data_IF_869302341161
#
_entry.id   IF_869302341161
#
_cell.length_a   1.000
_cell.length_b   1.000
_cell.length_c   1.000
_cell.angle_alpha   90.00
_cell.angle_beta   90.00
_cell.angle_gamma   90.00
#
_symmetry.space_group_name_H-M   'P 1'
#
loop_
_entity.id
_entity.type
_entity.pdbx_description
1 polymer ?
#
# COMPACT_ATOMS: atom_id res chain seq x y z
N UNK A 1 -13.99 16.30 0.80
CA UNK A 1 -15.47 16.08 0.60
C UNK A 1 -16.48 14.29 1.15
N UNK A 2 -16.22 14.56 2.17
CA UNK A 2 -16.95 12.93 2.80
C UNK A 2 -18.38 12.45 2.49
N UNK A 3 -19.08 12.89 1.68
CA UNK A 3 -20.12 12.68 1.26
C UNK A 3 -19.55 11.97 -0.62
N UNK A 4 -18.49 12.19 -0.91
CA UNK A 4 -17.84 11.42 -2.54
C UNK A 4 -17.22 10.39 -1.62
N UNK A 5 -16.46 10.02 -0.98
CA UNK A 5 -16.21 8.51 -0.34
C UNK A 5 -16.86 7.59 0.36
N UNK A 6 -18.20 7.92 0.58
CA UNK A 6 -19.12 6.78 0.66
C UNK A 6 -19.77 6.65 -0.33
N UNK A 7 -20.07 6.68 -1.71
CA UNK A 7 -19.51 6.20 -2.82
C UNK A 7 -19.50 5.40 -3.52
N UNK A 8 -19.78 3.88 -2.98
CA UNK A 8 -19.14 2.62 -4.00
C UNK A 8 -19.06 2.99 -5.33
N UNK A 9 -18.46 2.71 -5.91
CA UNK A 9 -18.15 2.92 -7.40
C UNK A 9 -18.16 1.19 -8.06
N UNK A 10 -19.46 0.34 -8.44
CA UNK A 10 -19.46 -1.01 -9.21
C UNK A 10 -18.19 -1.02 -9.88
N UNK A 11 -18.00 -2.96 -9.86
CA UNK A 11 -16.91 -2.93 -10.86
C UNK A 11 -17.36 -2.56 -12.54
N UNK A 12 -17.90 -2.63 -12.26
CA UNK A 12 -18.79 -2.43 -14.36
C UNK A 12 -19.02 -1.52 -14.41
N UNK A 13 -18.72 -0.16 -13.99
CA UNK A 13 -18.37 1.17 -14.00
C UNK A 13 -17.77 2.03 -13.74
N UNK A 14 -16.23 0.66 -13.21
CA UNK A 14 -14.82 1.44 -13.50
C UNK A 14 -14.16 1.55 -14.93
N UNK A 15 -13.22 2.83 -14.86
CA UNK A 15 -12.32 2.41 -15.92
C UNK A 15 -11.58 1.09 -16.08
N UNK A 16 -11.63 1.43 -17.15
CA UNK A 16 -10.63 0.17 -17.50
C UNK A 16 -9.33 0.07 -17.19
N UNK A 17 -8.45 1.44 -16.69
CA UNK A 17 -7.37 1.31 -16.16
C UNK A 17 -7.26 1.33 -15.03
N UNK A 18 -8.47 1.42 -14.28
CA UNK A 18 -8.65 0.90 -13.06
C UNK A 18 -8.73 -0.81 -12.57
N UNK A 19 -9.79 -1.71 -13.35
CA UNK A 19 -9.33 -2.72 -13.48
C UNK A 19 -8.56 -3.58 -13.18
N UNK A 20 -7.27 -3.35 -13.76
CA UNK A 20 -6.38 -4.34 -13.09
C UNK A 20 -5.71 -4.47 -11.72
N UNK A 21 -6.19 -3.46 -10.92
CA UNK A 21 -5.47 -3.19 -9.78
C UNK A 21 -6.60 -3.70 -8.61
N UNK A 22 -7.60 -4.34 -8.91
CA UNK A 22 -8.69 -5.07 -8.28
C UNK A 22 -8.01 -7.00 -8.18
N UNK A 23 -6.99 -6.96 -9.31
CA UNK A 23 -6.80 -8.59 -9.40
C UNK A 23 -5.25 -8.95 -8.85
N UNK A 24 -4.92 -10.25 -8.21
CA UNK A 24 -3.80 -10.33 -7.38
C UNK A 24 -2.56 -10.20 -7.99
N UNK A 25 -1.44 -10.01 -7.65
CA UNK A 25 -0.28 -9.47 -8.03
C UNK A 25 0.53 -10.15 -7.27
N UNK A 26 2.23 -10.47 -7.68
CA UNK A 26 3.26 -11.18 -7.14
C UNK A 26 3.40 -10.99 -5.35
N UNK A 27 2.99 -9.94 -4.97
CA UNK A 27 3.36 -9.78 -3.38
C UNK A 27 1.78 -9.35 -2.91
N UNK A 28 1.21 -9.21 -3.64
CA UNK A 28 -0.44 -8.66 -3.08
C UNK A 28 -1.48 -10.20 -3.36
N UNK A 29 -0.89 -11.17 -2.60
CA UNK A 29 -2.06 -12.43 -2.91
C UNK A 29 -3.34 -12.49 -2.30
N UNK A 30 -3.89 -11.25 -2.97
CA UNK A 30 -5.57 -11.13 -2.72
C UNK A 30 -6.59 -12.03 -2.29
N UNK A 31 -6.22 -12.95 -3.20
CA UNK A 31 -6.99 -14.29 -3.39
C UNK A 31 -6.92 -15.03 -2.55
N UNK A 32 -5.71 -15.32 -1.58
CA UNK A 32 -5.69 -15.97 -0.38
C UNK A 32 -5.87 -15.24 0.47
N UNK A 33 -6.50 -14.28 0.81
CA UNK A 33 -6.72 -13.71 2.18
C UNK A 33 -8.34 -12.99 1.90
N UNK A 34 -9.21 -13.26 1.05
CA UNK A 34 -10.63 -13.11 0.90
C UNK A 34 -11.41 -13.44 1.86
N UNK A 35 -11.59 -14.50 2.30
CA UNK A 35 -12.29 -14.98 3.90
C UNK A 35 -11.89 -14.10 5.36
N UNK A 36 -10.52 -13.97 5.48
CA UNK A 36 -10.32 -13.11 6.37
C UNK A 36 -10.53 -11.32 6.23
N UNK A 37 -10.09 -11.27 5.28
CA UNK A 37 -10.82 -9.65 4.80
C UNK A 37 -12.62 -9.44 4.87
N UNK A 38 -13.17 -10.15 4.32
CA UNK A 38 -14.76 -10.52 4.78
C UNK A 38 -14.51 -10.70 6.05
N UNK A 39 -14.52 -11.43 6.91
CA UNK A 39 -14.69 -11.35 8.16
C UNK A 39 -14.65 -10.37 9.07
N UNK A 40 -13.17 -9.70 8.83
CA UNK A 40 -13.20 -8.74 9.78
C UNK A 40 -13.62 -7.55 9.53
N UNK A 41 -13.62 -7.02 8.08
CA UNK A 41 -13.68 -5.62 7.28
C UNK A 41 -15.22 -6.12 6.52
N UNK A 42 -15.65 -6.70 5.95
CA UNK A 42 -16.66 -6.96 5.38
C UNK A 42 -18.00 -6.53 5.69
N UNK A 43 -18.15 -6.15 7.38
CA UNK A 43 -19.26 -5.92 7.70
C UNK A 43 -19.68 -4.28 7.97
N UNK A 44 -18.25 -3.50 7.43
CA UNK A 44 -18.37 -1.93 7.51
C UNK A 44 -18.78 -1.35 6.57
N UNK A 45 -19.55 -0.14 6.07
CA UNK A 45 -21.06 -0.03 5.67
C UNK A 45 -20.48 0.25 3.88
N UNK A 46 -18.71 1.15 3.99
CA UNK A 46 -18.79 1.69 2.39
C UNK A 46 -17.03 1.05 2.39
N UNK A 47 -16.98 1.36 1.29
CA UNK A 47 -15.58 1.19 1.02
C UNK A 47 -14.31 2.19 1.75
N UNK A 48 -14.82 3.32 2.05
CA UNK A 48 -13.70 4.04 2.95
C UNK A 48 -13.48 3.45 4.32
N UNK A 49 -14.53 3.16 5.13
CA UNK A 49 -14.54 2.57 6.40
C UNK A 49 -13.74 1.53 6.05
N UNK A 50 -13.94 0.51 5.54
CA UNK A 50 -12.86 -0.68 5.27
C UNK A 50 -11.85 -0.65 5.16
N UNK A 51 -11.19 0.31 4.09
CA UNK A 51 -9.97 0.76 3.83
C UNK A 51 -9.32 1.24 5.03
N UNK A 52 -9.58 2.20 5.80
CA UNK A 52 -9.80 3.15 7.16
C UNK A 52 -9.24 1.77 8.62
N UNK A 53 -10.32 0.94 7.96
CA UNK A 53 -10.08 -0.11 9.10
C UNK A 53 -8.81 -1.04 8.73
N UNK A 54 -8.72 -1.28 7.37
CA UNK A 54 -7.68 -1.87 7.37
C UNK A 54 -6.38 -1.69 7.46
N UNK A 55 -6.02 -0.30 7.18
CA UNK A 55 -4.84 0.87 7.41
C UNK A 55 -4.65 0.96 9.07
N UNK A 56 -5.59 0.72 9.95
CA UNK A 56 -5.64 0.84 11.31
C UNK A 56 -5.29 -0.50 12.08
N UNK A 57 -6.04 -1.19 11.21
CA UNK A 57 -5.54 -3.05 11.80
C UNK A 57 -4.35 -3.33 11.11
N UNK A 58 -3.43 -3.03 10.29
CA UNK A 58 -2.40 -2.96 10.35
C UNK A 58 -1.03 -1.99 11.12
N UNK A 59 -2.00 -1.08 11.14
CA UNK A 59 -0.56 0.14 12.36
C UNK A 59 -0.76 -1.09 13.75
N UNK A 60 -1.78 -1.71 14.05
CA UNK A 60 -2.14 -2.13 15.49
C UNK A 60 -1.30 -3.63 15.24
N UNK A 61 -1.10 -4.19 14.20
CA UNK A 61 -1.19 -5.88 14.46
C UNK A 61 0.29 -6.41 13.73
N UNK A 62 0.89 -5.10 13.16
CA UNK A 62 1.97 -5.76 12.26
C UNK A 62 3.35 -4.00 13.29
N UNK A 63 4.62 -5.12 13.49
CA UNK A 63 5.53 -4.62 14.46
C UNK A 63 6.35 -3.99 13.10
N UNK A 64 6.95 -2.49 12.65
CA UNK A 64 7.69 -2.58 11.93
C UNK A 64 9.17 -2.07 12.22
N UNK A 65 10.04 -3.48 11.71
CA UNK A 65 11.22 -4.16 12.39
C UNK A 65 12.24 -3.85 10.63
N UNK A 66 13.08 -2.58 10.54
CA UNK A 66 14.09 -2.58 9.69
C UNK A 66 15.17 -3.71 9.29
N UNK A 67 15.36 -3.94 8.50
CA UNK A 67 16.06 -5.53 7.96
C UNK A 67 15.36 -6.54 8.11
N UNK A 68 14.25 -6.63 8.79
CA UNK A 68 13.39 -7.83 8.61
C UNK A 68 12.93 -8.32 7.39
N UNK A 69 13.30 -7.84 6.34
CA UNK A 69 12.57 -8.36 5.05
C UNK A 69 13.74 -8.56 3.98
N UNK A 70 13.14 -8.86 3.04
CA UNK A 70 13.67 -9.23 1.58
C UNK A 70 12.91 -8.86 0.63
N UNK A 71 13.39 -9.24 -0.66
CA UNK A 71 12.73 -9.04 -1.73
C UNK A 71 11.96 -9.97 -2.36
N UNK A 72 11.18 -11.48 -1.20
CA UNK A 72 10.57 -12.15 -2.12
C UNK A 72 9.58 -12.13 -0.77
N UNK A 73 9.38 -11.34 -0.14
CA UNK A 73 8.19 -11.18 1.20
C UNK A 73 7.34 -10.54 0.50
N UNK A 74 5.86 -11.26 0.93
CA UNK A 74 4.36 -11.09 0.35
C UNK A 74 3.48 -10.71 1.48
N UNK A 75 2.63 -10.60 1.14
CA UNK A 75 1.27 -9.97 2.07
C UNK A 75 0.52 -11.22 2.78
N UNK A 76 0.92 -12.22 2.30
CA UNK A 76 0.82 -13.70 3.22
C UNK A 76 1.50 -14.03 4.28
N UNK A 77 3.03 -13.76 3.71
CA UNK A 77 3.79 -14.23 4.84
C UNK A 77 3.67 -12.31 5.67
N UNK A 78 3.51 -11.40 5.32
CA UNK A 78 3.58 -10.40 6.45
C UNK A 78 2.22 -10.71 7.20
N UNK A 79 1.26 -10.70 7.00
CA UNK A 79 -0.21 -11.63 7.95
C UNK A 79 0.29 -12.19 9.04
N UNK A 80 1.03 -13.68 8.22
CA UNK A 80 1.26 -14.01 9.55
C UNK A 80 2.95 -14.29 10.23
N UNK A 81 3.70 -13.47 9.81
CA UNK A 81 4.64 -13.02 10.36
C UNK A 81 4.79 -11.70 11.69
N UNK A 82 3.88 -10.74 11.43
CA UNK A 82 3.47 -9.73 12.22
C UNK A 82 4.99 -8.88 12.20
N UNK A 83 5.46 -8.79 11.26
CA UNK A 83 6.87 -8.17 10.85
C UNK A 83 6.85 -7.62 9.89
N UNK A 84 7.25 -6.46 9.40
CA UNK A 84 7.75 -5.81 8.13
C UNK A 84 8.63 -4.48 8.25
N UNK A 85 8.61 -3.72 6.74
CA UNK A 85 9.14 -2.59 6.55
C UNK A 85 7.58 -2.18 5.76
N UNK A 86 7.92 -0.72 5.25
CA UNK A 86 7.26 0.11 4.83
C UNK A 86 6.29 -0.66 3.91
N UNK A 87 6.75 -1.56 2.48
CA UNK A 87 6.79 -2.27 1.26
C UNK A 87 5.79 -3.01 1.93
N UNK A 88 5.80 -3.96 2.90
CA UNK A 88 5.56 -5.02 3.72
C UNK A 88 3.82 -4.71 3.83
N UNK A 89 3.69 -3.63 5.09
CA UNK A 89 2.99 -2.84 5.47
C UNK A 89 1.82 -2.30 4.12
N UNK A 90 2.33 -1.98 3.23
CA UNK A 90 1.78 -1.27 1.71
C UNK A 90 1.00 -2.66 1.29
N UNK A 91 1.77 -3.18 0.55
CA UNK A 91 1.57 -5.10 -0.05
C UNK A 91 0.20 -5.42 0.87
N UNK A 92 0.49 -6.16 2.03
CA UNK A 92 -0.72 -6.27 3.24
C UNK A 92 -2.30 -4.72 2.64
N UNK A 93 -2.37 -3.79 2.97
CA UNK A 93 -3.03 -3.28 2.90
C UNK A 93 -3.58 -3.49 1.20
N UNK A 94 -2.94 -3.16 0.49
CA UNK A 94 -3.01 -3.50 -1.19
C UNK A 94 -4.37 -5.08 -0.88
N UNK A 95 -3.38 -5.89 -0.88
CA UNK A 95 -4.24 -7.04 -0.71
C UNK A 95 -5.20 -7.48 -0.54
N UNK A 96 -5.68 -6.82 0.90
CA UNK A 96 -6.70 -6.58 2.22
C UNK A 96 -7.83 -6.07 1.21
N UNK A 97 -7.28 -4.72 0.68
CA UNK A 97 -8.23 -4.42 0.29
C UNK A 97 -8.95 -4.68 -1.34
N UNK A 98 -7.91 -5.72 -2.15
CA UNK A 98 -8.39 -6.61 -3.38
C UNK A 98 -9.41 -7.51 -2.76
N UNK A 99 -9.03 -7.99 -1.76
CA UNK A 99 -9.89 -9.30 -1.22
C UNK A 99 -11.31 -8.99 -0.93
N UNK A 100 -11.23 -7.54 -0.32
CA UNK A 100 -13.20 -6.97 -0.79
C UNK A 100 -13.20 -6.25 -2.02
N UNK A 101 -13.06 -6.53 -3.04
CA UNK A 101 -12.95 -5.84 -4.55
C UNK A 101 -13.05 -4.57 -4.68
N UNK A 102 -11.75 -3.88 -3.93
CA UNK A 102 -11.39 -2.82 -3.64
C UNK A 102 -10.13 -2.51 -4.11
N UNK A 103 -10.31 -1.50 -5.43
CA UNK A 103 -8.89 -1.56 -5.96
C UNK A 103 -8.29 -0.69 -5.25
N UNK A 104 -6.60 -1.60 -5.40
CA UNK A 104 -5.80 -0.67 -4.80
C UNK A 104 -4.10 -0.81 -5.45
N UNK A 105 -3.26 -0.08 -5.06
CA UNK A 105 -2.07 0.22 -5.68
C UNK A 105 -0.94 0.50 -5.18
N UNK A 106 0.40 0.12 -5.87
CA UNK A 106 1.42 0.48 -4.78
C UNK A 106 1.64 1.80 -5.05
N UNK A 107 2.55 2.44 -4.27
CA UNK A 107 2.71 3.95 -3.89
C UNK A 107 4.06 4.08 -3.87
N UNK A 108 5.05 4.68 -4.41
CA UNK A 108 6.57 5.25 -3.88
C UNK A 108 6.35 6.43 -3.62
N UNK A 109 6.94 7.05 -2.68
CA UNK A 109 6.62 8.64 -1.91
C UNK A 109 7.94 8.67 -1.53
N UNK A 110 8.16 10.44 -1.55
CA UNK A 110 9.42 11.13 -1.02
C UNK A 110 8.57 11.60 0.72
N UNK A 111 8.62 11.39 1.53
CA UNK A 111 8.08 12.14 2.24
C UNK A 111 9.45 13.07 3.57
N UNK A 112 8.71 14.44 3.84
CA UNK A 112 9.86 15.14 4.40
C UNK A 112 9.64 14.56 5.78
N UNK A 113 11.22 14.87 6.46
CA UNK A 113 11.04 14.61 7.75
C UNK A 113 10.90 12.98 8.36
N UNK A 114 11.08 11.91 7.13
CA UNK A 114 11.40 10.72 7.67
C UNK A 114 12.43 10.68 8.05
N UNK A 115 12.50 9.63 8.96
CA UNK A 115 14.03 9.35 9.43
C UNK A 115 13.98 7.67 9.62
N UNK A 116 15.53 7.30 9.25
CA UNK A 116 16.20 7.88 8.58
C UNK A 116 15.44 8.33 6.99
N UNK A 117 16.57 9.36 6.30
CA UNK A 117 15.84 9.77 5.35
C UNK A 117 15.80 8.54 3.71
N UNK A 118 14.21 8.05 3.49
CA UNK A 118 14.65 7.23 2.48
C UNK A 118 13.12 7.23 1.51
N UNK A 119 13.31 6.13 0.28
CA UNK A 119 11.99 6.38 -0.31
C UNK A 119 10.79 5.60 0.26
N UNK A 120 9.82 5.54 0.97
CA UNK A 120 8.61 5.48 1.70
C UNK A 120 7.92 4.20 0.36
N UNK A 121 7.26 3.60 0.98
CA UNK A 121 6.06 2.90 0.24
C UNK A 121 4.89 2.80 1.09
N UNK A 122 3.79 3.63 0.47
CA UNK A 122 2.09 3.71 0.92
C UNK A 122 1.20 2.72 -0.17
N UNK A 123 0.24 2.90 -0.06
CA UNK A 123 -0.66 2.32 -0.78
C UNK A 123 -1.80 3.62 -1.08
N UNK A 124 -2.20 3.28 -2.63
CA UNK A 124 -3.65 3.93 -2.92
C UNK A 124 -4.85 2.97 -3.22
N UNK A 125 -5.85 3.14 -2.49
CA UNK A 125 -7.17 2.41 -3.06
C UNK A 125 -8.50 3.49 -3.67
N UNK A 126 -8.80 2.85 -4.61
CA UNK A 126 -9.85 3.57 -5.20
C UNK A 126 -11.37 3.70 -4.72
N UNK A 127 -11.35 4.56 -4.18
CA UNK A 127 -12.80 4.64 -3.79
C UNK A 127 -13.80 6.30 -3.92
N UNK A 128 -15.07 6.10 -4.44
CA UNK A 128 -15.68 7.16 -4.72
C UNK A 128 -14.63 7.57 -5.90
N UNK A 129 -14.40 7.53 -6.98
CA UNK A 129 -13.89 7.36 -8.12
C UNK A 129 -12.76 7.97 -8.10
N UNK A 130 -11.79 8.21 -6.85
CA UNK A 130 -10.70 8.75 -6.64
C UNK A 130 -9.54 7.86 -5.97
N UNK A 131 -8.07 8.10 -6.28
CA UNK A 131 -7.29 7.21 -5.74
C UNK A 131 -6.71 8.20 -4.64
N UNK A 132 -7.33 7.19 -3.43
CA UNK A 132 -6.78 7.67 -1.98
C UNK A 132 -5.43 7.33 -1.01
N UNK A 133 -4.51 7.92 -1.13
CA UNK A 133 -3.05 7.50 -0.11
C UNK A 133 -3.46 7.45 1.13
N UNK A 134 -2.67 6.15 1.57
CA UNK A 134 -3.14 5.20 3.00
C UNK A 134 -1.73 5.16 3.16
N UNK A 135 -1.51 5.40 4.47
CA UNK A 135 0.12 5.10 4.76
C UNK A 135 0.02 3.97 6.16
N UNK A 136 -0.25 2.72 6.27
CA UNK A 136 -0.38 1.83 7.05
C UNK A 136 1.04 1.92 8.76
N UNK A 137 1.95 2.69 7.90
CA UNK A 137 2.95 2.95 8.93
C UNK A 137 3.23 4.06 9.92
N UNK A 138 2.52 4.83 9.17
CA UNK A 138 2.14 6.42 9.78
C UNK A 138 3.91 6.86 10.08
N UNK A 139 4.89 6.66 9.79
CA UNK A 139 5.52 7.62 9.37
C UNK A 139 6.27 9.01 9.10
N UNK A 140 5.09 8.67 7.89
CA UNK A 140 4.87 10.22 6.93
C UNK A 140 3.58 10.61 7.61
N UNK A 141 3.49 12.14 7.55
CA UNK A 141 2.55 13.30 7.49
C UNK A 141 1.92 12.78 6.08
N UNK A 142 0.31 13.56 6.00
CA UNK A 142 -0.53 13.04 4.87
C UNK A 142 0.11 14.42 3.63
N UNK A 143 0.67 15.76 4.26
CA UNK A 143 0.37 16.89 3.63
C UNK A 143 2.04 17.28 3.48
N UNK A 144 3.15 15.70 3.63
CA UNK A 144 4.99 16.06 3.44
C UNK A 144 5.15 15.08 2.60
N UNK A 145 4.06 14.44 1.98
CA UNK A 145 4.71 13.51 0.86
C UNK A 145 4.66 13.82 -0.91
N UNK A 146 5.54 13.37 -1.91
CA UNK A 146 6.05 13.43 -3.14
C UNK A 146 5.82 12.23 -3.51
N UNK A 147 4.24 11.77 -4.59
CA UNK A 147 4.35 10.73 -5.11
C UNK A 147 5.49 10.59 -6.27
N UNK A 148 6.15 9.59 -6.46
CA UNK A 148 7.38 9.24 -7.35
C UNK A 148 6.73 8.20 -8.56
N UNK A 149 6.22 7.15 -7.64
CA UNK A 149 5.52 6.13 -8.92
C UNK A 149 3.99 5.67 -7.87
N UNK A 150 3.33 4.66 -9.40
CA UNK A 150 2.62 4.27 -8.61
C UNK A 150 2.35 2.68 -9.37
N UNK A 151 1.91 1.49 -9.09
CA UNK A 151 2.20 0.45 -9.98
C UNK A 151 1.34 -1.07 -8.77
N UNK A 152 1.50 -2.08 -9.82
CA UNK A 152 0.46 -2.99 -9.12
C UNK A 152 1.04 -3.79 -7.59
N UNK A 153 2.39 -3.65 -7.46
CA UNK A 153 3.09 -3.83 -6.80
C UNK A 153 4.86 -3.58 -6.25
N UNK A 154 5.32 -3.78 -5.71
CA UNK A 154 6.81 -3.25 -5.42
C UNK A 154 8.00 -4.00 -6.30
N UNK A 155 7.21 -4.75 -7.25
CA UNK A 155 7.70 -5.45 -8.28
C UNK A 155 7.96 -4.66 -9.75
N UNK A 156 7.04 -3.88 -9.82
CA UNK A 156 7.05 -3.51 -10.87
C UNK A 156 7.50 -1.53 -10.37
N UNK A 157 7.43 -1.21 -9.35
CA UNK A 157 7.87 0.10 -9.16
C UNK A 157 9.81 0.31 -8.28
N UNK A 158 10.32 -0.97 -8.60
CA UNK A 158 11.54 -0.72 -7.86
C UNK A 158 12.58 0.18 -8.39
N UNK A 159 13.01 0.91 -6.77
CA UNK A 159 14.10 2.39 -7.10
C UNK A 159 14.75 1.65 -7.92
N UNK A 160 15.44 0.66 -8.30
CA UNK A 160 16.41 0.45 -9.12
C UNK A 160 16.48 -1.18 -9.39
N UNK A 161 16.93 -1.63 -10.45
CA UNK A 161 16.79 -2.85 -11.12
C UNK A 161 18.32 -3.14 -11.46
N UNK A 162 19.33 -4.00 -10.97
CA UNK A 162 20.60 -4.49 -11.24
C UNK A 162 20.39 -5.60 -12.28
N UNK A 163 21.67 -5.36 -13.24
CA UNK A 163 21.91 -6.60 -13.92
C UNK A 163 23.25 -6.81 -13.59
N UNK A 164 23.36 -8.38 -13.61
CA UNK A 164 24.51 -8.79 -13.49
C UNK A 164 25.14 -8.69 -12.16
N UNK A 165 26.63 -8.97 -11.77
CA UNK A 165 27.50 -8.45 -10.93
C UNK A 165 27.51 -7.29 -10.03
N UNK A 166 26.42 -6.45 -9.88
CA UNK A 166 26.56 -4.90 -9.44
C UNK A 166 25.33 -4.93 -8.09
N UNK A 167 26.21 -4.09 -7.25
CA UNK A 167 25.52 -3.63 -6.23
C UNK A 167 25.18 -2.39 -5.91
N UNK A 168 24.18 -1.94 -5.17
CA UNK A 168 24.46 -0.31 -4.73
C UNK A 168 25.43 -0.04 -3.53
N UNK A 169 26.13 1.02 -3.65
CA UNK A 169 27.29 1.07 -2.79
C UNK A 169 26.66 2.31 -2.11
N UNK A 170 26.12 2.77 -2.28
CA UNK A 170 25.15 4.54 -1.88
C UNK A 170 24.11 5.06 -2.68
N UNK A 171 23.01 5.37 -1.49
CA UNK A 171 21.81 6.03 -1.82
C UNK A 171 21.46 7.17 -0.93
N UNK A 172 21.35 8.22 -1.24
CA UNK A 172 20.66 9.46 -0.55
C UNK A 172 19.39 10.02 -1.32
N UNK A 173 18.58 10.23 -0.03
CA UNK A 173 17.17 10.28 -0.43
C UNK A 173 17.20 11.71 0.36
N UNK A 174 16.77 13.08 0.01
CA UNK A 174 16.62 13.87 0.46
C UNK A 174 15.23 14.52 0.51
N UNK A 175 14.13 15.31 1.32
CA UNK A 175 12.76 15.75 0.74
C UNK A 175 12.83 17.00 2.23
N UNK A 176 12.46 17.64 1.77
CA UNK A 176 12.16 19.09 2.40
C UNK A 176 11.16 19.56 2.31
N UNK A 177 10.37 20.44 3.22
CA UNK A 177 9.05 21.06 3.27
C UNK A 177 10.22 22.22 2.79
N UNK A 178 8.84 23.08 1.78
CA UNK A 178 9.11 24.70 0.93
C UNK A 178 8.46 25.52 2.12
N UNK A 179 8.82 26.54 2.80
CA UNK A 179 7.44 27.30 3.10
C UNK A 179 7.07 28.61 2.09
#
# INVERSE_FOLDING_TARGET
>A
NESALAISVPVMEMDNEVLPYISPSRHCESDKLVQFAKKEFGHLPNEYSKVQAINDWIFNSVEYVSGSTNASVSACDTIISRIGVCKDFAHLGIALCRALDIPARYCSVYAANLFPPDIHACFEAYIGGLWILFDPTRLSAENSRVKIADSKDASEAAVAVFYGNTYCTHMNVQCDIIE
#
